data_IF_378544221311
#
_entry.id   IF_378544221311
#
_cell.length_a   1.000
_cell.length_b   1.000
_cell.length_c   1.000
_cell.angle_alpha   90.00
_cell.angle_beta   90.00
_cell.angle_gamma   90.00
#
_symmetry.space_group_name_H-M   'P 1'
#
loop_
_entity.id
_entity.type
_entity.pdbx_description
1 polymer ?
#
# COMPACT_ATOMS: atom_id res chain seq x y z
N UNK A 1 9.04 -3.03 -23.49
CA UNK A 1 8.18 -3.48 -22.95
C UNK A 1 8.09 -4.39 -21.65
N UNK A 2 6.92 -3.58 -20.81
CA UNK A 2 6.93 -4.21 -19.45
C UNK A 2 5.86 -5.74 -18.93
N UNK A 3 6.58 -6.40 -18.16
CA UNK A 3 5.99 -7.58 -17.75
C UNK A 3 5.24 -6.91 -16.27
N UNK A 4 4.11 -7.15 -15.99
CA UNK A 4 3.33 -6.51 -15.11
C UNK A 4 2.47 -7.72 -14.55
N UNK A 5 3.14 -7.80 -13.02
CA UNK A 5 2.70 -8.91 -12.03
C UNK A 5 1.84 -8.21 -10.86
N UNK A 6 0.27 -8.88 -10.39
CA UNK A 6 -0.37 -8.38 -9.17
C UNK A 6 -0.02 -9.27 -8.36
N UNK A 7 0.64 -9.34 -7.01
CA UNK A 7 1.10 -10.34 -6.34
C UNK A 7 0.53 -9.50 -5.15
N UNK A 8 -0.79 -10.58 -4.42
CA UNK A 8 -1.01 -9.67 -2.99
C UNK A 8 -0.90 -10.13 -2.01
N UNK A 9 -0.35 -11.07 -2.08
CA UNK A 9 0.50 -11.62 -1.12
C UNK A 9 2.12 -10.77 -0.61
N UNK A 10 2.53 -10.42 -1.25
CA UNK A 10 3.38 -9.11 -0.85
C UNK A 10 3.82 -9.05 0.61
N UNK A 11 2.85 -8.62 1.17
CA UNK A 11 3.04 -8.54 3.11
C UNK A 11 3.12 -9.56 3.52
N UNK A 12 2.51 -10.60 3.30
CA UNK A 12 2.37 -12.10 3.43
C UNK A 12 3.84 -12.66 3.78
N UNK A 13 4.44 -12.28 2.71
CA UNK A 13 5.85 -12.94 2.03
C UNK A 13 6.87 -12.02 2.75
N UNK A 14 6.80 -10.61 3.16
CA UNK A 14 7.86 -9.87 3.66
C UNK A 14 7.63 -10.41 5.16
N UNK A 15 6.12 -10.42 5.98
CA UNK A 15 6.16 -10.86 7.25
C UNK A 15 6.66 -12.41 7.66
N UNK A 16 6.31 -13.18 6.58
CA UNK A 16 7.33 -14.55 6.77
C UNK A 16 8.60 -14.50 7.26
N UNK A 17 9.37 -13.86 6.34
CA UNK A 17 10.52 -13.58 6.26
C UNK A 17 11.41 -15.17 5.52
N UNK A 18 10.58 -15.77 5.08
CA UNK A 18 11.57 -17.51 4.59
C UNK A 18 11.67 -17.45 3.00
N UNK A 19 12.38 -18.53 3.12
CA UNK A 19 12.26 -18.55 1.37
C UNK A 19 11.15 -19.67 0.51
N UNK A 20 10.35 -20.14 1.68
CA UNK A 20 9.32 -21.19 0.89
C UNK A 20 7.84 -20.46 1.72
N UNK A 21 7.42 -19.44 1.40
CA UNK A 21 6.46 -19.17 1.94
C UNK A 21 5.18 -19.60 0.93
N UNK A 22 3.95 -20.54 1.21
CA UNK A 22 3.06 -20.88 0.28
C UNK A 22 1.51 -19.56 0.54
N UNK A 23 1.26 -18.58 -0.26
CA UNK A 23 0.12 -17.99 0.05
C UNK A 23 -1.04 -18.20 0.51
N UNK A 24 -1.82 -18.12 1.68
CA UNK A 24 -3.07 -18.96 1.68
C UNK A 24 -4.15 -18.70 0.85
N UNK A 25 -5.11 -19.16 0.78
CA UNK A 25 -6.06 -19.72 -0.50
C UNK A 25 -6.62 -18.27 -0.55
N UNK A 26 -6.90 -17.13 0.07
CA UNK A 26 -7.44 -15.74 0.29
C UNK A 26 -6.53 -15.42 -0.95
N UNK A 27 -5.56 -15.43 -0.61
CA UNK A 27 -4.59 -13.94 -1.71
C UNK A 27 -4.72 -15.05 -2.60
N UNK A 28 -3.97 -16.35 -2.76
CA UNK A 28 -4.22 -17.42 -4.16
C UNK A 28 -5.41 -16.76 -4.77
N UNK A 29 -6.41 -16.61 -4.44
CA UNK A 29 -7.83 -16.41 -4.83
C UNK A 29 -8.58 -14.91 -5.53
N UNK A 30 -7.47 -14.32 -4.56
CA UNK A 30 -7.52 -12.62 -5.08
C UNK A 30 -6.55 -12.81 -6.57
N UNK A 31 -5.38 -13.02 -6.40
CA UNK A 31 -4.78 -13.17 -7.33
C UNK A 31 -5.07 -13.82 -8.82
N UNK A 32 -5.91 -14.76 -8.83
CA UNK A 32 -6.62 -15.65 -9.56
C UNK A 32 -7.70 -14.78 -10.28
N UNK A 33 -8.84 -13.75 -9.10
CA UNK A 33 -9.33 -13.13 -9.99
C UNK A 33 -10.01 -11.85 -10.01
N UNK A 34 -8.60 -10.63 -9.49
CA UNK A 34 -7.74 -9.94 -10.21
C UNK A 34 -6.35 -9.33 -10.80
N UNK A 35 -5.52 -10.52 -10.74
CA UNK A 35 -4.85 -10.69 -11.68
C UNK A 35 -4.65 -9.61 -12.72
N UNK A 36 -5.72 -9.03 -13.05
CA UNK A 36 -5.74 -8.40 -14.42
C UNK A 36 -5.65 -6.87 -13.73
N UNK A 37 -5.35 -6.55 -12.61
CA UNK A 37 -5.60 -5.03 -12.42
C UNK A 37 -4.08 -4.32 -12.98
N UNK A 38 -3.08 -4.74 -13.47
CA UNK A 38 -1.90 -4.30 -13.85
C UNK A 38 -2.27 -3.37 -15.00
N UNK A 39 -3.48 -4.30 -15.90
CA UNK A 39 -3.83 -3.76 -17.50
C UNK A 39 -4.50 -2.08 -17.08
N UNK A 40 -5.01 -1.57 -15.83
CA UNK A 40 -5.37 -0.59 -15.45
C UNK A 40 -4.46 0.82 -16.07
N UNK A 41 -3.40 0.62 -15.61
CA UNK A 41 -2.16 1.60 -16.07
C UNK A 41 -0.77 0.63 -16.81
N UNK A 42 -1.18 -0.32 -17.54
CA UNK A 42 -0.09 -0.72 -18.53
C UNK A 42 -0.16 0.16 -19.61
N UNK A 43 0.97 0.00 -20.43
CA UNK A 43 0.65 0.25 -21.61
C UNK A 43 0.12 -0.56 -22.93
N UNK A 44 0.23 -0.09 -23.64
CA UNK A 44 -0.07 -1.12 -25.46
C UNK A 44 1.20 -1.24 -25.64
N UNK A 45 1.51 -3.03 -25.65
CA UNK A 45 2.48 -3.82 -26.16
C UNK A 45 2.79 -4.02 -24.51
N UNK A 46 2.48 -3.69 -23.90
CA UNK A 46 3.34 -4.48 -22.30
C UNK A 46 2.16 -5.95 -21.79
N UNK A 47 2.84 -6.87 -21.52
CA UNK A 47 2.46 -7.99 -20.53
C UNK A 47 1.64 -7.84 -19.37
N UNK A 48 0.80 -8.28 -19.26
CA UNK A 48 -0.17 -8.85 -17.78
C UNK A 48 0.14 -10.09 -17.44
N UNK A 49 1.00 -10.39 -16.59
CA UNK A 49 0.99 -11.60 -15.81
C UNK A 49 -0.50 -12.19 -15.42
N UNK A 50 -1.13 -13.25 -15.99
CA UNK A 50 -2.45 -13.78 -15.18
C UNK A 50 -2.49 -15.33 -14.62
N UNK A 51 -3.98 -15.12 -14.00
CA UNK A 51 -3.64 -17.22 -13.28
C UNK A 51 -4.50 -17.68 -14.90
N UNK A 52 -5.46 -16.88 -15.46
CA UNK A 52 -6.15 -17.24 -16.73
C UNK A 52 -6.50 -16.03 -17.40
N UNK A 53 -5.94 -16.48 -19.04
CA UNK A 53 -5.70 -14.81 -19.75
C UNK A 53 -7.31 -14.87 -20.28
N UNK A 54 -8.20 -15.82 -20.42
CA UNK A 54 -9.22 -16.26 -20.96
C UNK A 54 -10.37 -15.20 -20.08
N UNK A 55 -10.63 -15.84 -18.86
CA UNK A 55 -11.19 -15.50 -17.40
C UNK A 55 -10.64 -13.66 -17.11
N UNK A 56 -9.51 -13.65 -17.50
CA UNK A 56 -9.13 -12.11 -16.84
C UNK A 56 -9.38 -11.05 -17.75
N UNK A 57 -9.73 -11.37 -19.81
CA UNK A 57 -10.20 -10.61 -20.66
C UNK A 57 -11.47 -10.87 -20.72
N UNK A 58 -12.50 -11.48 -20.00
CA UNK A 58 -13.83 -11.32 -19.55
C UNK A 58 -14.11 -10.72 -18.41
N UNK A 59 -13.23 -10.55 -17.42
CA UNK A 59 -13.60 -9.78 -16.34
C UNK A 59 -12.96 -8.07 -17.04
N UNK A 60 -12.25 -7.98 -17.65
CA UNK A 60 -11.84 -6.46 -17.86
C UNK A 60 -13.03 -5.96 -18.93
N UNK A 61 -13.96 -7.01 -20.01
CA UNK A 61 -14.63 -6.41 -20.59
C UNK A 61 -15.62 -5.21 -20.44
N UNK A 62 -15.97 -5.23 -18.63
CA UNK A 62 -16.83 -4.33 -18.19
C UNK A 62 -16.11 -2.97 -17.67
N UNK A 63 -15.07 -3.16 -17.65
CA UNK A 63 -13.89 -1.57 -17.66
C UNK A 63 -13.39 -1.06 -18.58
N UNK A 64 -14.35 -0.13 -19.17
CA UNK A 64 -14.13 0.10 -20.66
C UNK A 64 -13.32 1.36 -20.68
N UNK A 65 -12.52 1.02 -21.91
CA UNK A 65 -11.95 2.26 -22.56
C UNK A 65 -10.19 2.16 -22.22
N UNK A 66 -9.65 1.45 -21.22
CA UNK A 66 -8.35 1.97 -20.46
C UNK A 66 -7.33 0.72 -20.81
N UNK A 67 -7.54 -0.35 -20.61
CA UNK A 67 -6.93 -1.49 -21.59
C UNK A 67 -6.35 -1.91 -23.16
N UNK A 68 -6.83 -1.25 -24.16
CA UNK A 68 -6.34 -1.00 -25.21
C UNK A 68 -4.71 -1.33 -25.16
N UNK A 69 -4.87 -2.82 -26.48
CA UNK A 69 -3.25 -3.28 -26.75
C UNK A 69 -2.35 -3.68 -25.55
N UNK A 70 -2.92 -3.96 -24.07
CA UNK A 70 -2.43 -4.63 -23.34
C UNK A 70 -2.81 -6.47 -23.75
N UNK A 71 -1.60 -7.15 -23.15
CA UNK A 71 -1.40 -8.62 -23.71
C UNK A 71 -1.65 -9.07 -22.19
N UNK A 72 -2.72 -9.77 -21.68
CA UNK A 72 -3.15 -10.48 -20.77
C UNK A 72 -1.96 -12.11 -21.22
N UNK A 73 -1.18 -12.40 -20.32
CA UNK A 73 -0.67 -13.52 -20.80
C UNK A 73 -0.57 -14.89 -19.25
N UNK A 74 -1.21 -15.77 -19.37
CA UNK A 74 -0.63 -16.70 -18.35
C UNK A 74 0.70 -17.26 -18.34
N UNK A 75 0.97 -18.26 -17.05
CA UNK A 75 2.36 -18.85 -16.91
C UNK A 75 2.86 -19.57 -17.91
N UNK A 76 1.99 -20.56 -18.71
CA UNK A 76 2.11 -21.52 -19.87
C UNK A 76 2.88 -21.03 -21.02
N UNK A 77 2.02 -19.98 -21.45
CA UNK A 77 2.19 -19.16 -22.42
C UNK A 77 3.27 -18.32 -22.61
N UNK A 78 3.42 -17.42 -21.21
CA UNK A 78 4.83 -16.58 -20.82
C UNK A 78 6.01 -17.55 -21.03
N UNK A 79 5.85 -18.81 -20.16
CA UNK A 79 7.32 -19.84 -20.51
C UNK A 79 7.44 -20.24 -21.74
N UNK A 80 6.42 -20.94 -22.74
CA UNK A 80 6.70 -21.05 -23.79
C UNK A 80 7.32 -19.82 -24.74
N UNK A 81 7.19 -18.55 -24.48
CA UNK A 81 7.09 -17.52 -25.29
C UNK A 81 8.89 -17.18 -24.95
N UNK A 82 8.88 -17.31 -23.88
CA UNK A 82 10.52 -17.41 -23.94
C UNK A 82 11.45 -18.37 -24.18
N UNK A 83 10.74 -19.92 -24.23
CA UNK A 83 11.60 -21.27 -24.99
C UNK A 83 11.57 -21.04 -26.29
N UNK A 84 10.54 -20.18 -27.33
CA UNK A 84 10.48 -20.09 -28.53
C UNK A 84 11.74 -18.85 -29.04
N UNK A 85 12.12 -18.08 -28.07
CA UNK A 85 12.33 -16.72 -28.41
C UNK A 85 11.67 -15.63 -28.74
N UNK A 86 10.12 -15.54 -28.51
CA UNK A 86 9.20 -14.64 -29.18
C UNK A 86 9.36 -13.67 -27.94
N UNK A 87 9.88 -14.10 -26.89
CA UNK A 87 10.34 -12.66 -26.20
C UNK A 87 11.71 -13.01 -25.56
N UNK A 88 12.33 -12.13 -25.24
CA UNK A 88 13.85 -12.30 -24.68
C UNK A 88 13.94 -11.56 -23.47
N UNK A 89 13.97 -11.91 -22.37
CA UNK A 89 13.92 -11.73 -20.74
C UNK A 89 14.84 -10.46 -20.73
N UNK A 90 16.17 -10.29 -21.19
CA UNK A 90 17.10 -8.97 -21.06
C UNK A 90 16.13 -8.07 -21.65
N UNK A 91 14.87 -7.78 -22.43
CA UNK A 91 14.52 -6.74 -23.31
C UNK A 91 13.05 -6.67 -22.48
N UNK A 92 13.12 -7.38 -21.06
CA UNK A 92 11.82 -7.37 -20.66
C UNK A 92 12.04 -6.25 -19.15
N UNK A 93 11.50 -4.91 -19.21
CA UNK A 93 11.48 -4.49 -17.88
C UNK A 93 10.01 -5.10 -16.49
N UNK A 94 10.55 -5.16 -15.71
CA UNK A 94 9.44 -6.27 -14.45
C UNK A 94 9.44 -5.84 -13.41
N UNK A 95 7.36 -5.19 -13.60
CA UNK A 95 6.91 -4.42 -12.42
C UNK A 95 6.02 -5.05 -12.00
N UNK A 96 6.29 -5.90 -10.37
CA UNK A 96 5.51 -6.50 -10.04
C UNK A 96 4.41 -5.66 -9.25
N UNK A 97 4.05 -5.74 -8.30
CA UNK A 97 2.91 -5.50 -7.20
C UNK A 97 4.01 -4.79 -6.10
N UNK A 98 4.73 -5.61 -5.77
CA UNK A 98 5.46 -5.14 -4.95
C UNK A 98 6.89 -6.55 -4.90
N UNK A 99 8.30 -6.17 -4.90
CA UNK A 99 9.46 -6.95 -5.00
C UNK A 99 9.54 -8.09 -3.64
N UNK A 100 9.59 -9.24 -3.89
CA UNK A 100 9.63 -10.32 -2.47
C UNK A 100 10.48 -11.39 -3.42
N UNK A 101 10.87 -12.49 -2.62
CA UNK A 101 10.95 -13.87 -3.08
C UNK A 101 10.30 -14.97 -3.65
N UNK A 102 9.10 -14.51 -3.49
CA UNK A 102 8.33 -15.57 -4.01
C UNK A 102 7.80 -15.07 -5.80
N UNK A 103 7.98 -13.79 -5.86
CA UNK A 103 8.34 -13.14 -6.95
C UNK A 103 9.07 -13.66 -7.91
N UNK A 104 10.36 -13.26 -7.44
CA UNK A 104 11.53 -13.67 -7.46
C UNK A 104 11.65 -15.29 -8.24
N UNK A 105 11.08 -16.32 -7.45
CA UNK A 105 10.95 -17.53 -7.71
C UNK A 105 9.91 -17.67 -9.04
N UNK A 106 8.71 -17.26 -8.62
CA UNK A 106 7.85 -17.28 -9.87
C UNK A 106 8.61 -16.61 -11.15
N UNK A 107 9.52 -16.10 -11.14
CA UNK A 107 10.49 -15.44 -12.59
C UNK A 107 11.11 -16.30 -12.81
N UNK A 108 11.84 -16.82 -12.25
CA UNK A 108 12.86 -17.69 -12.32
C UNK A 108 12.58 -18.80 -12.82
N UNK A 109 11.41 -19.87 -12.44
CA UNK A 109 10.42 -20.89 -12.54
C UNK A 109 9.57 -20.40 -13.93
N UNK A 110 9.64 -19.47 -14.37
CA UNK A 110 9.12 -19.47 -16.01
C UNK A 110 9.97 -19.66 -17.08
N UNK A 111 11.52 -19.02 -16.66
CA UNK A 111 12.58 -18.74 -17.17
C UNK A 111 13.04 -17.96 -17.52
N UNK A 112 12.83 -16.37 -16.74
CA UNK A 112 13.35 -15.08 -16.55
C UNK A 112 14.52 -15.32 -16.09
N UNK A 113 16.08 -14.76 -17.09
CA UNK A 113 17.09 -14.84 -16.46
C UNK A 113 17.05 -14.51 -15.10
N UNK A 114 18.82 -14.78 -14.09
CA UNK A 114 18.70 -14.31 -12.87
C UNK A 114 19.89 -13.08 -13.10
N UNK A 115 20.44 -12.38 -15.06
CA UNK A 115 20.99 -11.39 -14.74
C UNK A 115 19.92 -10.24 -14.46
N UNK A 116 18.60 -10.34 -14.81
CA UNK A 116 17.09 -9.50 -14.98
C UNK A 116 16.76 -9.77 -13.56
N UNK A 117 16.79 -10.13 -12.75
CA UNK A 117 16.17 -10.15 -11.13
C UNK A 117 16.99 -9.81 -10.38
N UNK A 118 16.20 -9.00 -9.19
CA UNK A 118 16.72 -8.67 -8.46
C UNK A 118 17.62 -9.11 -7.05
N UNK A 119 18.26 -9.31 -6.87
CA UNK A 119 19.48 -9.63 -6.09
C UNK A 119 18.95 -10.34 -4.58
N UNK A 120 19.08 -11.31 -3.55
CA UNK A 120 18.63 -11.42 -2.41
C UNK A 120 19.08 -10.22 -1.77
N UNK A 121 19.98 -9.91 -1.68
CA UNK A 121 20.49 -8.74 -0.38
C UNK A 121 19.62 -7.68 -0.92
N UNK A 122 19.54 -6.96 -1.64
CA UNK A 122 18.51 -6.11 -2.49
C UNK A 122 16.98 -6.69 -1.76
N UNK A 123 16.54 -7.72 -2.29
CA UNK A 123 15.19 -8.09 -1.68
C UNK A 123 14.84 -8.10 0.15
N UNK A 124 16.33 -8.43 0.86
CA UNK A 124 16.44 -7.89 2.58
C UNK A 124 16.59 -6.19 2.50
N UNK A 125 16.77 -5.68 1.85
CA UNK A 125 17.14 -4.31 2.01
C UNK A 125 15.38 -3.76 2.01
N UNK A 126 15.09 -4.13 0.77
CA UNK A 126 13.35 -4.21 0.27
C UNK A 126 12.67 -4.26 1.59
N UNK A 127 12.87 -5.21 2.11
CA UNK A 127 12.15 -6.12 3.16
C UNK A 127 12.38 -4.64 4.49
N UNK A 128 13.39 -4.74 4.69
CA UNK A 128 13.87 -3.64 5.78
C UNK A 128 13.21 -2.60 5.80
N UNK A 129 13.41 -2.03 4.78
CA UNK A 129 12.85 -0.74 4.15
C UNK A 129 11.57 -0.47 4.58
N UNK A 130 10.86 -1.73 4.19
CA UNK A 130 9.18 -1.77 4.38
C UNK A 130 8.95 -1.94 5.25
N UNK A 131 9.66 -1.85 6.87
CA UNK A 131 9.26 -2.42 8.00
C UNK A 131 8.36 -1.11 8.73
N UNK A 132 7.68 -1.15 10.18
CA UNK A 132 7.04 -0.17 10.66
C UNK A 132 8.02 0.24 10.99
N UNK A 133 9.13 -0.86 12.02
CA UNK A 133 10.14 -0.27 12.62
C UNK A 133 11.13 0.49 11.60
N UNK A 134 11.60 0.18 11.06
CA UNK A 134 12.11 1.52 9.60
C UNK A 134 11.96 2.51 9.33
N UNK A 135 10.38 2.69 9.21
CA UNK A 135 9.77 4.20 9.32
C UNK A 135 9.36 4.76 10.72
N UNK A 136 9.07 3.99 11.83
CA UNK A 136 9.15 4.24 12.88
C UNK A 136 10.91 5.40 13.38
N UNK A 137 11.99 5.24 13.02
CA UNK A 137 13.12 5.27 12.84
C UNK A 137 13.38 6.62 12.20
N UNK A 138 12.90 5.92 10.97
CA UNK A 138 14.21 6.96 9.78
C UNK A 138 13.09 7.47 9.20
N UNK A 139 11.89 7.51 9.08
CA UNK A 139 10.82 8.77 8.73
C UNK A 139 10.29 9.45 9.48
N UNK A 140 9.07 8.78 10.65
CA UNK A 140 8.40 9.27 11.25
C UNK A 140 8.65 10.61 11.57
N UNK A 141 10.01 10.74 12.55
CA UNK A 141 10.08 11.51 13.65
C UNK A 141 10.78 12.69 13.19
N UNK A 142 11.27 12.73 11.92
CA UNK A 142 11.96 13.48 11.24
C UNK A 142 10.60 14.57 10.45
N UNK A 143 9.90 13.98 9.70
CA UNK A 143 9.10 14.46 8.59
C UNK A 143 7.89 14.77 10.14
N UNK A 144 7.53 14.87 11.13
CA UNK A 144 6.55 15.22 11.89
C UNK A 144 7.30 16.61 12.72
N UNK A 145 8.58 16.48 12.75
CA UNK A 145 9.25 17.52 13.28
C UNK A 145 9.77 18.38 12.16
N UNK A 146 9.97 18.56 11.12
CA UNK A 146 9.90 19.36 9.83
C UNK A 146 8.60 19.78 10.12
N UNK A 147 7.73 19.56 9.40
CA UNK A 147 6.04 19.81 9.62
C UNK A 147 5.36 21.06 10.63
N UNK A 148 6.16 20.42 11.71
CA UNK A 148 5.57 21.29 12.83
C UNK A 148 6.61 22.45 12.67
N UNK A 149 7.67 22.19 12.24
CA UNK A 149 8.18 23.81 12.40
C UNK A 149 7.66 24.52 11.07
N UNK A 150 6.65 24.21 10.25
CA UNK A 150 6.09 24.92 9.43
C UNK A 150 4.35 25.02 9.80
N UNK A 151 3.86 24.48 10.21
CA UNK A 151 2.50 24.70 10.78
C UNK A 151 2.65 23.83 12.12
N UNK A 152 3.40 24.51 13.36
CA UNK A 152 2.91 24.52 14.87
C UNK A 152 1.78 23.46 15.44
N UNK A 153 1.82 22.94 16.16
CA UNK A 153 0.82 21.74 16.39
C UNK A 153 -0.28 21.30 15.59
N UNK A 154 -0.18 21.24 14.32
CA UNK A 154 -0.43 21.02 13.17
C UNK A 154 -0.31 19.02 12.54
N UNK A 155 0.94 18.45 13.31
CA UNK A 155 0.99 17.21 12.98
C UNK A 155 1.54 16.39 14.21
N UNK A 156 1.36 15.01 14.06
CA UNK A 156 1.14 14.46 15.42
C UNK A 156 1.63 12.94 14.60
N UNK A 157 2.00 12.45 15.47
CA UNK A 157 2.51 10.69 14.90
C UNK A 157 3.93 10.43 16.09
N UNK A 158 3.75 9.36 16.77
CA UNK A 158 4.60 8.77 17.65
C UNK A 158 4.68 7.65 17.34
N UNK A 159 6.18 6.58 17.19
CA UNK A 159 6.18 5.37 17.16
C UNK A 159 6.93 4.75 18.03
N UNK A 160 6.97 4.18 18.82
CA UNK A 160 7.99 3.52 19.72
C UNK A 160 8.70 1.93 18.95
N UNK A 161 8.97 1.27 18.58
CA UNK A 161 9.84 -0.06 18.66
C UNK A 161 10.11 0.06 19.75
N UNK A 162 9.81 -1.78 20.51
CA UNK A 162 9.15 -2.55 21.22
C UNK A 162 9.77 -4.30 20.83
N UNK A 163 10.85 -4.73 21.76
CA UNK A 163 11.71 -5.66 21.08
C UNK A 163 11.25 -6.52 22.45
N UNK A 164 10.81 -6.61 23.62
CA UNK A 164 10.68 -7.22 24.29
C UNK A 164 8.93 -7.01 25.31
N UNK A 165 8.72 -8.00 26.01
CA UNK A 165 7.25 -7.98 26.72
C UNK A 165 7.49 -6.85 28.25
N UNK A 166 8.89 -6.54 28.79
CA UNK A 166 9.04 -5.58 29.48
C UNK A 166 8.91 -4.54 29.71
N UNK A 167 9.81 -3.98 27.80
CA UNK A 167 9.37 -2.49 27.57
C UNK A 167 7.68 -2.12 26.98
N UNK A 168 7.09 -3.59 26.67
CA UNK A 168 5.67 -2.61 26.35
C UNK A 168 4.59 -2.34 28.09
N UNK A 169 5.52 -3.62 28.77
CA UNK A 169 4.76 -3.29 29.97
C UNK A 169 5.21 -1.78 30.37
N UNK A 170 6.53 -1.33 30.41
CA UNK A 170 6.72 0.19 30.47
C UNK A 170 6.03 1.32 29.53
N UNK A 171 5.90 0.93 28.77
CA UNK A 171 5.53 2.00 28.16
C UNK A 171 3.75 1.85 28.24
N UNK A 172 3.41 1.11 28.22
CA UNK A 172 1.82 1.28 28.49
C UNK A 172 1.43 2.14 29.97
N UNK A 173 2.56 2.20 30.94
CA UNK A 173 2.16 2.72 32.58
C UNK A 173 2.20 4.42 31.78
N UNK A 174 3.31 4.72 30.26
CA UNK A 174 3.21 6.12 30.21
C UNK A 174 2.20 6.44 29.05
N UNK A 175 1.71 5.37 27.98
CA UNK A 175 0.85 5.56 27.05
C UNK A 175 -0.49 4.29 27.58
N UNK A 176 -1.51 4.92 28.44
CA UNK A 176 -2.29 3.41 28.64
C UNK A 176 -3.49 3.40 27.57
N UNK A 177 -3.39 3.69 26.79
CA UNK A 177 -4.18 3.49 25.54
C UNK A 177 -3.44 3.53 24.20
N UNK A 178 -3.05 2.58 23.68
CA UNK A 178 -2.30 2.11 22.59
C UNK A 178 -3.06 1.10 21.28
N UNK A 179 -1.93 1.53 20.35
CA UNK A 179 -1.90 0.65 19.20
C UNK A 179 -1.11 -0.24 18.98
N UNK A 180 -0.81 -1.13 18.64
CA UNK A 180 0.13 -2.13 18.52
C UNK A 180 0.23 -3.03 17.20
N UNK A 181 1.48 -2.81 16.71
CA UNK A 181 1.34 -3.06 15.17
C UNK A 181 2.70 -3.87 14.70
N UNK A 182 2.75 -5.38 14.29
CA UNK A 182 3.58 -6.32 13.77
C UNK A 182 4.16 -5.34 12.60
N UNK A 183 5.40 -5.69 12.52
CA UNK A 183 6.68 -4.76 11.78
C UNK A 183 6.20 -5.01 10.07
N UNK A 184 5.90 -6.29 10.31
CA UNK A 184 5.24 -6.49 8.71
C UNK A 184 3.78 -7.33 8.90
N UNK A 185 2.81 -7.05 7.79
CA UNK A 185 1.33 -7.48 8.05
C UNK A 185 0.48 -6.94 6.75
N UNK A 186 -0.35 -8.11 6.46
CA UNK A 186 -1.31 -7.49 5.55
C UNK A 186 -2.66 -7.24 5.86
N UNK A 187 -3.01 -6.30 5.68
CA UNK A 187 -4.93 -5.67 5.66
C UNK A 187 -5.37 -5.85 7.14
N UNK A 188 -4.55 -4.80 7.71
CA UNK A 188 -5.41 -4.80 9.40
C UNK A 188 -5.07 -5.94 10.32
N UNK A 189 -4.56 -7.11 10.03
CA UNK A 189 -4.41 -8.75 10.75
C UNK A 189 -3.33 -8.23 11.56
N UNK A 190 -2.19 -7.69 11.53
CA UNK A 190 -0.96 -6.95 12.35
C UNK A 190 -1.61 -5.90 13.05
N UNK A 191 -2.41 -5.62 13.84
CA UNK A 191 -2.72 -4.65 15.00
C UNK A 191 -3.31 -5.35 16.12
N UNK A 192 -3.36 -4.83 17.07
CA UNK A 192 -3.94 -4.96 18.46
C UNK A 192 -4.08 -3.38 18.93
N UNK A 193 -5.34 -3.89 19.93
CA UNK A 193 -5.54 -1.68 20.64
C UNK A 193 -5.39 -2.84 22.23
N UNK A 194 -4.79 -1.77 22.73
CA UNK A 194 -4.42 -2.35 24.56
C UNK A 194 -5.05 -1.33 24.73
N UNK A 195 -5.95 -1.26 25.67
CA UNK A 195 -6.20 -0.17 27.15
C UNK A 195 -5.57 -0.96 28.62
N UNK A 196 -4.83 0.19 29.11
CA UNK A 196 -3.76 0.05 30.49
C UNK A 196 -3.49 -1.50 30.13
N UNK A 197 -3.70 -2.56 29.75
CA UNK A 197 -3.32 -3.97 29.77
C UNK A 197 -3.72 -5.10 28.76
N UNK A 198 -2.60 -5.87 28.19
CA UNK A 198 -3.19 -6.42 27.22
C UNK A 198 -4.09 -7.38 28.19
N UNK A 199 -5.17 -7.89 27.12
CA UNK A 199 -5.59 -9.32 27.29
C UNK A 199 -4.64 -10.60 26.87
N UNK A 200 -5.05 -11.76 27.44
CA UNK A 200 -3.65 -13.02 27.16
C UNK A 200 -3.60 -13.00 25.85
N UNK A 201 -4.74 -13.14 24.88
CA UNK A 201 -4.75 -13.45 23.39
C UNK A 201 -3.86 -12.20 22.95
N UNK A 202 -4.00 -11.35 23.44
CA UNK A 202 -3.15 -9.75 22.73
C UNK A 202 -1.65 -10.07 23.23
N UNK A 203 -1.35 -10.79 24.81
CA UNK A 203 -0.35 -10.55 25.34
C UNK A 203 0.30 -11.74 24.85
N UNK A 204 0.15 -12.99 24.31
CA UNK A 204 0.55 -14.14 23.61
C UNK A 204 0.99 -13.78 21.95
N UNK A 205 0.10 -13.03 21.34
CA UNK A 205 0.16 -12.23 20.07
C UNK A 205 1.48 -11.30 20.17
N UNK A 206 1.78 -10.59 21.16
CA UNK A 206 2.78 -9.75 21.04
C UNK A 206 3.89 -10.43 21.44
N UNK A 207 4.31 -11.22 21.95
CA UNK A 207 5.04 -12.16 23.09
C UNK A 207 5.82 -13.18 21.16
N UNK A 208 4.42 -13.77 20.97
CA UNK A 208 4.88 -14.68 19.51
C UNK A 208 5.57 -13.68 18.13
N UNK A 209 4.75 -12.36 18.10
CA UNK A 209 5.76 -11.41 17.34
C UNK A 209 7.15 -11.12 17.17
N UNK A 210 7.03 -10.62 18.37
CA UNK A 210 8.10 -9.97 18.93
C UNK A 210 9.30 -11.43 18.46
N UNK A 211 9.18 -12.54 18.64
CA UNK A 211 10.18 -13.84 18.77
C UNK A 211 10.25 -14.13 17.31
N UNK A 212 8.90 -13.79 16.70
CA UNK A 212 9.10 -14.41 14.68
C UNK A 212 9.59 -12.95 14.02
N UNK A 213 9.41 -11.55 14.16
CA UNK A 213 9.52 -11.03 13.54
C UNK A 213 10.54 -9.47 14.36
N UNK A 214 11.31 -10.01 15.34
CA UNK A 214 11.97 -9.77 15.87
C UNK A 214 11.07 -8.08 16.71
N UNK A 215 9.95 -7.59 16.80
CA UNK A 215 10.02 -6.51 17.63
C UNK A 215 8.09 -6.36 17.18
N UNK A 216 7.58 -5.23 17.99
CA UNK A 216 6.70 -4.84 17.21
C UNK A 216 6.54 -3.53 17.50
N UNK A 217 5.75 -2.42 16.72
CA UNK A 217 5.58 -0.72 16.95
C UNK A 217 4.75 -0.79 17.72
N UNK A 218 4.83 0.08 18.97
CA UNK A 218 3.29 0.62 19.34
C UNK A 218 3.04 2.30 19.10
N UNK A 219 2.03 2.48 19.25
CA UNK A 219 1.71 4.06 18.72
C UNK A 219 0.60 4.48 20.00
N UNK A 220 0.42 5.79 20.66
CA UNK A 220 -0.65 6.18 21.36
C UNK A 220 -1.73 6.10 20.34
N UNK A 221 -2.59 6.02 21.12
CA UNK A 221 -4.10 6.08 20.19
C UNK A 221 -4.73 7.09 19.98
N UNK A 222 -4.58 7.85 18.58
CA UNK A 222 -5.07 8.74 17.99
C UNK A 222 -6.84 8.74 17.90
N UNK A 223 -7.66 9.93 18.11
CA UNK A 223 -8.70 9.13 17.76
C UNK A 223 -9.23 9.99 16.16
N UNK A 224 -9.26 8.95 15.46
CA UNK A 224 -9.01 9.24 13.69
C UNK A 224 -10.24 9.65 13.26
N UNK A 225 -10.48 10.56 12.69
CA UNK A 225 -11.13 11.57 11.83
C UNK A 225 -11.29 10.86 10.16
N UNK A 226 -10.08 10.48 9.81
CA UNK A 226 -10.44 9.76 8.35
C UNK A 226 -8.97 9.32 8.15
N UNK A 227 -9.28 8.07 7.43
CA UNK A 227 -8.18 7.78 6.31
C UNK A 227 -7.66 8.70 5.25
N UNK A 228 -6.55 8.69 4.53
CA UNK A 228 -5.85 9.22 3.40
C UNK A 228 -4.61 8.48 2.84
N UNK A 229 -3.81 8.49 1.82
CA UNK A 229 -2.88 8.29 1.56
C UNK A 229 -2.35 9.11 0.47
N UNK A 230 -1.22 8.93 0.37
CA UNK A 230 -0.39 9.97 -1.00
C UNK A 230 0.39 8.71 -1.59
N UNK A 231 0.53 8.85 -3.14
CA UNK A 231 0.58 7.60 -3.82
C UNK A 231 2.05 8.52 -4.55
N UNK A 232 3.19 7.51 -4.53
CA UNK A 232 4.85 8.01 -5.34
C UNK A 232 5.10 7.25 -6.06
N UNK A 233 6.23 7.67 -6.65
CA UNK A 233 7.37 6.66 -7.75
C UNK A 233 7.97 7.14 -7.54
N UNK A 234 9.27 5.99 -7.04
CA UNK A 234 10.98 6.22 -7.03
C UNK A 234 11.24 6.08 -8.54
N UNK A 235 12.19 6.63 -8.93
CA UNK A 235 12.63 6.51 -10.19
C UNK A 235 13.85 6.28 -10.00
N UNK A 236 14.28 5.74 -11.25
CA UNK A 236 15.71 5.43 -11.35
C UNK A 236 17.21 5.89 -10.96
N UNK A 237 16.60 7.53 -11.08
CA UNK A 237 17.67 8.22 -10.66
C UNK A 237 17.55 8.72 -9.00
N UNK A 238 16.63 8.02 -8.74
CA UNK A 238 16.29 8.02 -6.70
C UNK A 238 15.66 9.11 -6.62
N UNK A 239 14.93 9.95 -7.70
CA UNK A 239 13.81 10.75 -7.08
C UNK A 239 12.25 9.94 -7.11
N UNK A 240 12.44 10.91 -5.93
CA UNK A 240 10.33 10.38 -5.74
C UNK A 240 9.31 11.63 -6.17
N UNK A 241 8.60 11.03 -7.04
CA UNK A 241 7.54 11.97 -7.72
C UNK A 241 6.07 11.50 -6.74
N UNK A 242 5.31 12.51 -6.60
CA UNK A 242 4.35 12.57 -6.21
C UNK A 242 2.83 12.63 -7.30
N UNK A 243 2.67 11.66 -6.96
CA UNK A 243 1.48 11.01 -8.24
C UNK A 243 0.31 11.38 -7.86
N UNK A 244 -0.13 11.62 -6.44
CA UNK A 244 -1.63 12.13 -6.12
C UNK A 244 -2.30 11.81 -4.96
N UNK A 245 -3.50 12.02 -4.16
CA UNK A 245 -3.86 11.63 -3.27
C UNK A 245 -4.72 10.83 -3.72
N UNK A 246 -4.86 9.83 -2.44
CA UNK A 246 -5.64 8.21 -2.25
C UNK A 246 -6.91 8.87 -1.16
N UNK A 247 -8.10 9.41 -1.49
CA UNK A 247 -8.85 8.55 -0.65
C UNK A 247 -9.91 7.85 -0.49
N UNK A 248 -9.32 6.96 0.63
CA UNK A 248 -10.31 5.65 0.78
C UNK A 248 -10.50 5.95 2.24
N UNK A 249 -11.49 4.16 2.28
CA UNK A 249 -12.03 3.85 3.70
C UNK A 249 -11.75 2.19 3.72
N UNK A 250 -11.62 2.64 5.47
CA UNK A 250 -11.23 1.14 5.74
C UNK A 250 -13.08 0.91 6.67
N UNK A 251 -13.58 -0.45 6.95
CA UNK A 251 -14.19 -1.13 7.50
C UNK A 251 -13.65 -2.10 8.21
N UNK A 252 -13.89 -2.33 9.62
CA UNK A 252 -13.40 -3.33 10.64
C UNK A 252 -11.79 -3.05 10.19
N UNK A 253 -11.22 -2.36 9.83
CA UNK A 253 -9.55 -2.43 9.74
C UNK A 253 -9.40 -3.42 8.02
N UNK A 254 -10.12 -3.44 7.22
CA UNK A 254 -10.00 -3.66 6.15
C UNK A 254 -10.07 -2.61 5.46
N UNK A 255 -9.72 -2.83 3.99
CA UNK A 255 -9.84 -1.46 2.81
C UNK A 255 -11.46 -2.28 2.48
N UNK A 256 -12.01 -1.00 2.15
CA UNK A 256 -13.72 -1.09 1.46
C UNK A 256 -13.76 -0.72 0.62
N UNK A 257 -12.87 0.87 0.04
CA UNK A 257 -13.15 0.90 -1.64
C UNK A 257 -12.07 2.77 -1.39
N UNK A 258 -11.90 3.04 -2.67
CA UNK A 258 -11.79 4.09 -2.80
C UNK A 258 -12.29 5.22 -3.65
N UNK A 259 -12.27 6.52 -3.51
CA UNK A 259 -12.62 8.02 -4.41
C UNK A 259 -11.82 7.86 -5.22
N UNK A 260 -12.39 7.73 -6.59
CA UNK A 260 -12.09 8.11 -7.63
C UNK A 260 -12.99 9.40 -8.12
N UNK A 261 -12.05 10.51 -8.36
CA UNK A 261 -12.03 11.65 -8.40
C UNK A 261 -11.01 12.55 -9.18
N UNK A 262 -11.03 13.50 -9.83
CA UNK A 262 -9.69 14.64 -10.03
C UNK A 262 -8.52 14.79 -8.33
N UNK A 263 -7.46 15.24 -9.14
CA UNK A 263 -7.02 15.73 -7.73
C UNK A 263 -7.80 17.37 -6.91
N UNK A 264 -7.97 17.24 -7.94
CA UNK A 264 -8.55 19.00 -7.04
C UNK A 264 -9.86 18.98 -6.59
N UNK A 265 -10.55 17.79 -6.50
CA UNK A 265 -11.83 17.15 -6.12
C UNK A 265 -11.46 16.81 -4.46
N UNK A 266 -10.57 16.19 -4.89
CA UNK A 266 -9.91 15.05 -3.79
C UNK A 266 -9.34 16.04 -2.65
N UNK A 267 -9.07 17.30 -3.23
CA UNK A 267 -8.28 18.26 -2.13
C UNK A 267 -9.56 19.14 -1.83
N UNK A 268 -10.53 19.88 -2.71
CA UNK A 268 -11.48 20.51 -2.02
C UNK A 268 -12.50 19.30 -0.91
N UNK A 269 -11.91 17.77 -0.95
CA UNK A 269 -13.03 17.48 0.00
C UNK A 269 -12.31 17.36 1.23
N UNK A 270 -10.77 17.09 1.92
CA UNK A 270 -9.74 17.26 2.34
C UNK A 270 -9.68 18.70 3.22
N UNK A 271 -10.17 19.79 1.99
CA UNK A 271 -10.10 21.30 2.36
C UNK A 271 -11.29 21.41 3.58
N UNK A 272 -12.16 20.35 4.00
CA UNK A 272 -13.37 20.53 5.17
C UNK A 272 -12.85 20.59 6.30
N UNK A 273 -11.39 19.88 6.17
CA UNK A 273 -10.82 19.65 7.49
C UNK A 273 -9.24 20.21 8.02
N UNK A 274 -8.99 20.39 6.99
CA UNK A 274 -7.48 21.06 7.13
C UNK A 274 -6.82 22.35 6.03
N UNK A 275 -6.33 22.83 6.08
CA UNK A 275 -5.43 24.08 5.13
C UNK A 275 -5.17 22.98 4.10
N UNK A 276 -5.45 23.10 2.75
CA UNK A 276 -4.55 22.65 1.65
C UNK A 276 -3.63 22.38 1.13
N UNK A 277 -2.85 23.90 2.17
CA UNK A 277 -1.06 24.16 2.04
C UNK A 277 -0.40 23.09 2.76
N UNK A 278 -0.84 22.86 4.23
CA UNK A 278 -0.49 21.50 4.54
C UNK A 278 -0.19 20.53 3.89
N UNK A 279 -1.26 20.16 2.94
CA UNK A 279 -1.22 18.61 2.07
C UNK A 279 -0.12 18.96 0.88
N UNK A 280 -0.01 19.86 0.64
CA UNK A 280 1.12 20.41 -0.18
C UNK A 280 2.53 20.40 0.49
N UNK A 281 3.03 21.08 1.75
CA UNK A 281 3.91 20.94 2.48
C UNK A 281 4.68 19.27 3.06
N UNK A 282 3.40 18.61 2.89
CA UNK A 282 3.11 16.82 3.15
C UNK A 282 4.14 16.28 2.40
N UNK A 283 3.44 16.08 0.39
CA UNK A 283 4.26 16.03 -0.41
C UNK A 283 5.62 16.30 -0.55
N UNK A 284 5.90 17.62 -0.94
CA UNK A 284 7.05 18.25 -0.55
C UNK A 284 8.17 17.41 -0.09
N UNK A 285 7.66 17.57 1.66
CA UNK A 285 8.66 16.93 2.73
C UNK A 285 8.94 15.69 2.61
N UNK A 286 8.21 14.78 2.39
CA UNK A 286 7.83 13.56 1.96
C UNK A 286 8.88 13.42 0.44
N UNK A 287 8.76 13.68 -0.76
CA UNK A 287 9.35 13.98 -1.92
C UNK A 287 10.89 14.06 -1.64
N UNK A 288 11.01 15.24 -0.35
CA UNK A 288 12.78 15.06 -0.47
C UNK A 288 13.14 14.58 0.32
N UNK A 289 12.72 13.81 1.61
CA UNK A 289 13.52 13.28 2.64
C UNK A 289 13.36 11.73 1.59
N UNK A 290 12.19 11.41 1.48
CA UNK A 290 12.43 9.90 0.49
C UNK A 290 13.55 9.57 -0.50
N UNK A 291 13.52 10.75 -1.16
CA UNK A 291 14.84 10.79 -2.45
C UNK A 291 16.18 10.88 -1.66
N UNK A 292 16.00 11.26 -0.53
CA UNK A 292 17.52 10.80 -0.19
C UNK A 292 17.47 9.53 0.44
N UNK A 293 16.38 8.85 2.04
CA UNK A 293 16.43 7.49 2.10
C UNK A 293 16.53 6.95 1.23
N UNK A 294 15.85 6.34 0.45
CA UNK A 294 15.99 5.44 -0.71
C UNK A 294 16.83 5.43 -2.05
N UNK A 295 17.47 6.58 -2.16
CA UNK A 295 18.86 6.47 -2.73
C UNK A 295 19.31 5.55 -2.77
N UNK A 296 19.13 4.64 -4.48
CA UNK A 296 20.23 3.42 -4.42
C UNK A 296 19.70 2.08 -3.90
N UNK A 297 18.74 1.98 -2.99
CA UNK A 297 18.04 1.06 -2.11
C UNK A 297 16.26 0.93 -2.78
N UNK A 298 15.68 1.49 -3.24
CA UNK A 298 14.64 0.99 -4.28
C UNK A 298 14.51 1.88 -5.31
N UNK A 299 13.98 1.19 -5.90
CA UNK A 299 12.99 1.72 -7.32
C UNK A 299 11.53 1.10 -7.56
N UNK A 300 10.71 2.20 -8.00
CA UNK A 300 8.79 1.55 -7.81
C UNK A 300 8.38 2.58 -7.15
N UNK A 301 6.78 2.05 -7.05
CA UNK A 301 5.65 2.88 -6.40
C UNK A 301 6.01 2.56 -5.05
N UNK A 302 5.38 3.15 -4.57
CA UNK A 302 5.48 3.11 -3.40
C UNK A 302 3.92 4.14 -2.85
N UNK A 303 3.24 4.04 -1.55
CA UNK A 303 2.48 4.43 -1.04
C UNK A 303 2.40 4.55 0.47
N UNK A 304 1.78 5.97 1.04
CA UNK A 304 1.85 6.28 2.39
C UNK A 304 0.57 6.74 2.69
N UNK A 305 0.10 5.71 3.88
CA UNK A 305 -1.08 6.02 4.34
C UNK A 305 -0.93 6.94 5.46
N UNK A 306 -2.04 7.46 5.59
CA UNK A 306 -2.53 8.88 6.22
C UNK A 306 -3.19 8.87 7.21
N UNK A 307 -3.54 9.76 8.33
CA UNK A 307 -4.87 9.69 9.02
C UNK A 307 -4.97 11.55 9.46
N UNK A 308 -6.46 11.78 9.67
CA UNK A 308 -6.94 12.95 10.05
C UNK A 308 -7.20 12.81 11.74
N UNK A 309 -6.31 13.18 12.40
CA UNK A 309 -7.19 12.92 14.16
C UNK A 309 -7.37 14.28 14.46
N UNK A 310 -8.49 13.78 15.85
CA UNK A 310 -9.23 15.12 16.42
C UNK A 310 -8.44 15.00 17.61
N UNK A 311 -7.61 15.79 17.83
CA UNK A 311 -6.34 16.32 19.43
C UNK A 311 -7.39 16.60 20.83
N UNK A 312 -6.89 15.71 21.33
CA UNK A 312 -7.35 15.66 22.56
C UNK A 312 -7.37 16.78 23.56
N UNK A 313 -8.86 17.37 24.00
CA UNK A 313 -9.18 18.34 24.79
C UNK A 313 -9.28 19.36 24.10
N UNK A 314 -9.37 19.60 22.45
CA UNK A 314 -9.87 20.47 21.98
C UNK A 314 -10.70 19.92 20.54
N UNK A 315 -11.56 20.28 19.78
CA UNK A 315 -11.99 20.08 18.57
C UNK A 315 -10.97 20.54 17.41
N UNK A 316 -9.49 20.84 17.62
CA UNK A 316 -8.75 20.94 16.59
C UNK A 316 -8.25 19.80 15.56
N UNK A 317 -7.96 19.86 14.35
CA UNK A 317 -7.92 18.33 13.68
C UNK A 317 -6.10 18.90 13.34
N UNK A 318 -5.55 17.40 13.66
CA UNK A 318 -4.27 17.33 13.13
C UNK A 318 -3.87 15.83 11.77
N UNK A 319 -3.08 16.37 11.49
CA UNK A 319 -2.44 14.73 10.49
C UNK A 319 -1.70 13.97 10.88
N UNK A 320 -2.16 12.84 11.19
CA UNK A 320 -0.77 12.25 11.00
C UNK A 320 -0.44 11.78 10.04
N UNK A 321 0.64 12.28 9.81
CA UNK A 321 1.70 12.27 7.95
C UNK A 321 2.14 10.78 7.85
N UNK A 322 2.64 9.91 8.53
CA UNK A 322 3.20 8.78 7.93
C UNK A 322 2.49 7.24 9.10
N UNK A 323 1.08 7.42 8.65
CA UNK A 323 0.87 5.82 9.70
C UNK A 323 1.36 4.34 9.23
N UNK A 324 2.12 4.62 7.85
CA UNK A 324 2.42 3.31 6.93
C UNK A 324 3.02 3.62 6.04
N UNK A 325 4.28 2.92 5.30
CA UNK A 325 4.88 3.26 4.15
C UNK A 325 4.78 1.43 3.22
N UNK A 326 4.24 1.29 2.61
CA UNK A 326 4.17 0.59 1.25
C UNK A 326 5.00 0.77 0.31
N UNK A 327 6.05 -0.57 0.01
CA UNK A 327 7.42 -0.01 -0.95
C UNK A 327 6.63 -0.67 -1.53
N UNK A 328 4.82 -0.64 -2.46
CA UNK A 328 4.55 -1.62 -3.54
C UNK A 328 3.74 -0.47 -4.12
N UNK A 329 2.97 -0.97 -4.68
CA UNK A 329 1.98 -0.38 -5.38
C UNK A 329 0.68 -0.68 -4.44
N UNK A 330 -0.59 0.10 -4.58
CA UNK A 330 -1.33 0.32 -3.37
C UNK A 330 -2.79 0.31 -4.24
N UNK A 331 -3.54 0.13 -3.41
CA UNK A 331 -4.97 0.29 -4.28
C UNK A 331 -5.53 1.52 -4.22
N UNK A 332 -4.54 2.48 -3.86
CA UNK A 332 -4.41 4.29 -3.97
C UNK A 332 -4.27 4.24 -6.28
N UNK A 333 -2.95 4.03 -5.61
CA UNK A 333 -2.60 3.53 -7.23
C UNK A 333 -3.48 3.28 -8.26
N UNK A 334 -3.97 2.24 -7.55
CA UNK A 334 -5.17 1.65 -9.08
C UNK A 334 -6.15 2.61 -8.85
N UNK A 335 -6.74 3.09 -7.81
CA UNK A 335 -8.15 4.35 -7.77
C UNK A 335 -7.49 5.79 -8.56
N UNK A 336 -5.95 5.82 -8.66
CA UNK A 336 -5.39 6.77 -9.67
C UNK A 336 -5.58 6.43 -10.86
N UNK A 337 -5.15 5.29 -11.71
CA UNK A 337 -5.29 4.99 -12.69
C UNK A 337 -6.80 4.94 -12.94
N UNK A 338 -7.98 4.79 -12.42
CA UNK A 338 -9.27 4.37 -12.65
C UNK A 338 -9.82 6.14 -12.24
N UNK A 339 -8.95 7.15 -11.90
CA UNK A 339 -9.94 8.78 -11.66
C UNK A 339 -9.97 9.62 -12.70
N UNK A 340 -11.29 9.77 -13.21
CA UNK A 340 -12.04 10.32 -14.11
C UNK A 340 -11.41 12.01 -14.58
N UNK A 341 -11.48 11.54 -15.82
CA UNK A 341 -11.08 13.16 -16.47
C UNK A 341 -11.94 14.22 -15.67
N UNK A 342 -12.02 15.63 -16.23
CA UNK A 342 -12.92 16.42 -15.26
C UNK A 342 -14.51 17.32 -15.57
N UNK A 343 -14.62 16.27 -16.54
CA UNK A 343 -16.04 15.99 -17.62
C UNK A 343 -16.43 14.84 -17.43
N UNK A 344 -15.52 13.78 -16.10
CA UNK A 344 -16.49 12.68 -15.75
C UNK A 344 -17.04 12.61 -14.63
N UNK A 345 -17.95 11.90 -14.50
CA UNK A 345 -18.44 11.87 -13.12
C UNK A 345 -17.59 11.17 -11.86
N UNK A 346 -17.70 11.71 -10.85
CA UNK A 346 -16.81 10.48 -9.86
C UNK A 346 -17.72 9.21 -9.22
N UNK A 347 -16.62 8.47 -9.23
CA UNK A 347 -17.10 6.77 -8.83
C UNK A 347 -16.44 6.52 -7.69
N UNK A 348 -17.02 5.43 -6.79
CA UNK A 348 -16.27 4.77 -5.94
C UNK A 348 -15.48 3.61 -6.62
N UNK A 349 -14.81 2.82 -6.16
CA UNK A 349 -14.11 1.78 -6.19
C UNK A 349 -13.94 1.17 -5.16
N UNK A 350 -14.23 -0.58 -5.31
CA UNK A 350 -14.79 -1.36 -4.52
C UNK A 350 -14.07 -2.72 -4.68
N UNK A 351 -13.34 -3.28 -3.73
CA UNK A 351 -13.28 -5.09 -3.74
C UNK A 351 -14.46 -5.45 -2.80
N UNK A 352 -15.27 -6.07 -3.33
CA UNK A 352 -15.96 -7.33 -2.76
C UNK A 352 -15.71 -8.72 -3.17
N UNK A 353 -16.13 -9.57 -2.51
CA UNK A 353 -16.48 -10.93 -2.43
C UNK A 353 -17.71 -11.58 -2.46
N UNK A 354 -18.13 -11.99 -3.71
CA UNK A 354 -19.59 -13.06 -3.76
C UNK A 354 -19.24 -13.79 -3.89
N UNK A 355 -19.70 -15.21 -3.82
CA UNK A 355 -20.11 -16.35 -4.64
C UNK A 355 -18.49 -16.89 -5.00
N UNK A 356 -17.68 -16.86 -4.28
CA UNK A 356 -16.53 -16.92 -4.03
C UNK A 356 -15.54 -16.30 -4.77
N UNK A 357 -16.19 -15.80 -5.87
CA UNK A 357 -14.87 -14.49 -6.45
C UNK A 357 -14.85 -13.14 -5.81
N UNK A 358 -13.72 -12.36 -6.07
CA UNK A 358 -13.45 -11.06 -6.06
C UNK A 358 -13.78 -10.31 -6.98
N UNK A 359 -14.10 -9.33 -6.79
CA UNK A 359 -15.08 -8.08 -8.32
C UNK A 359 -14.46 -7.12 -7.51
N UNK A 360 -13.87 -6.15 -9.14
CA UNK A 360 -13.64 -5.05 -8.83
C UNK A 360 -15.02 -4.09 -9.26
N UNK A 361 -15.52 -3.70 -8.23
CA UNK A 361 -16.55 -2.80 -8.38
C UNK A 361 -16.20 -1.15 -8.65
N UNK A 362 -17.32 -0.48 -10.21
CA UNK A 362 -16.73 1.13 -9.81
C UNK A 362 -18.30 1.45 -10.13
N UNK A 363 -18.67 2.55 -8.66
CA UNK A 363 -19.88 2.89 -8.71
C UNK A 363 -20.20 4.25 -9.09
N UNK A 364 -20.69 4.78 -9.99
CA UNK A 364 -20.91 6.19 -10.11
C UNK A 364 -21.57 7.15 -8.75
N UNK A 365 -21.02 7.97 -8.03
CA UNK A 365 -21.74 8.70 -6.81
C UNK A 365 -22.73 9.30 -7.46
N UNK A 366 -23.91 9.55 -7.25
CA UNK A 366 -24.97 10.71 -7.42
C UNK A 366 -24.74 11.87 -6.97
N UNK A 367 -25.15 12.75 -7.38
CA UNK A 367 -24.74 14.45 -7.31
C UNK A 367 -25.13 14.87 -5.60
N UNK A 368 -24.16 15.08 -4.80
CA UNK A 368 -23.87 15.49 -3.71
C UNK A 368 -23.81 14.28 -2.50
N UNK A 369 -22.96 13.24 -2.94
CA UNK A 369 -23.24 11.95 -1.94
C UNK A 369 -21.58 12.48 -1.46
N UNK A 370 -20.87 13.25 -2.04
CA UNK A 370 -19.80 13.73 -1.24
C UNK A 370 -19.84 13.93 0.28
N UNK A 371 -20.50 13.98 0.49
CA UNK A 371 -21.31 14.67 1.87
C UNK A 371 -22.09 13.61 2.97
N UNK A 372 -22.71 12.52 2.41
CA UNK A 372 -23.56 11.74 3.08
C UNK A 372 -23.06 10.70 2.73
N UNK A 373 -22.39 10.23 2.01
CA UNK A 373 -21.93 8.49 1.30
C UNK A 373 -20.59 8.12 2.12
N UNK A 374 -19.68 8.93 2.16
CA UNK A 374 -18.41 9.02 2.48
C UNK A 374 -18.87 8.93 4.05
N UNK A 375 -19.09 9.85 4.72
CA UNK A 375 -19.35 10.44 6.08
C UNK A 375 -20.85 9.47 6.92
N UNK A 376 -21.08 8.62 6.25
CA UNK A 376 -22.03 6.94 6.85
C UNK A 376 -21.22 6.02 5.91
N UNK A 377 -20.08 6.32 5.93
CA UNK A 377 -19.42 4.76 5.54
C UNK A 377 -18.57 5.14 6.91
#
# INVERSE_FOLDING_TARGET
>A
MTLHIFNPDHDLVLAAGNDHFTPPKAARDLYADLGFLPALWAKAGDLVLVADAEAAHERLRHIKGRTKGVLLVDRDTLQRAFISGTFVTNQLDIAPWGWDKNVKELLANIGVSEDVLPSTDWLEDVRTISSRQWMSHNVLPELTATLNNLYPNKFVGTSFVVQSMAQLRTLLQEHPLVVVKAPWSSSGRGIRYIENKPDPSTEGWCANTIEKQGCITLEPYYNKVRDFGMEFNVNDNGCVDYLGLSIFKTSKRTYTGSLLATEDTKLEYLSQYIDVSMLRAVSETITTMLSALLLNKYVGPLGIDMMLVKQEGTNNLAIHPCVEINLRRTMGHVALSLSPSPLEPQRLMSIDHSRGVYHLRLHTLSDGLLNTSIARI
#
